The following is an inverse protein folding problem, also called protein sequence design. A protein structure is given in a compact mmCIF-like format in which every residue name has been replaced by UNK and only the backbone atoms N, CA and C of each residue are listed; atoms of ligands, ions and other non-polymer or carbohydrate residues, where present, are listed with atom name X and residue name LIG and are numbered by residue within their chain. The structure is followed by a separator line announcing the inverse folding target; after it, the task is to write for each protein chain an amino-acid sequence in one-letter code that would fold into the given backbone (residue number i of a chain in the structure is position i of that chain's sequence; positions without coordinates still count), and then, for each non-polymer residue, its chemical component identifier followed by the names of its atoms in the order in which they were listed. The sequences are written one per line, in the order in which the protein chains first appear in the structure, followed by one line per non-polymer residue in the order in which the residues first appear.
data_IF_298575671992
#
_entry.id   IF_298575671992
#
_cell.length_a   1.000
_cell.length_b   1.000
_cell.length_c   1.000
_cell.angle_alpha   90.00
_cell.angle_beta   90.00
_cell.angle_gamma   90.00
#
_symmetry.space_group_name_H-M   'P 1'
#
loop_
_entity.id
_entity.type
_entity.pdbx_description
1 polymer ?
#
# COMPACT_ATOMS: atom_id res chain seq x y z
N UNK A 1 -36.30 -1.46 -8.20
CA UNK A 1 -35.81 -1.07 -6.81
C UNK A 1 -34.39 -1.77 -6.75
N UNK A 2 -33.94 -0.77 -6.32
CA UNK A 2 -31.83 -1.09 -5.58
C UNK A 2 -32.29 -1.51 -3.94
N UNK A 3 -31.21 -2.78 -3.87
CA UNK A 3 -30.88 -2.67 -2.68
C UNK A 3 -29.67 -1.76 -1.64
N UNK A 4 -29.98 -1.61 -0.70
CA UNK A 4 -29.19 -0.65 -0.05
C UNK A 4 -28.00 -0.64 0.06
N UNK A 5 -26.99 0.41 0.56
CA UNK A 5 -25.51 0.41 -0.10
C UNK A 5 -24.59 -0.41 1.13
N UNK A 6 -24.15 -1.50 0.47
CA UNK A 6 -23.19 -2.12 1.86
C UNK A 6 -21.91 -1.55 2.18
N UNK A 7 -21.95 -1.18 3.34
CA UNK A 7 -20.73 -0.61 4.21
C UNK A 7 -19.44 -0.86 3.60
N UNK A 8 -18.28 0.10 2.63
CA UNK A 8 -17.10 -0.69 2.55
C UNK A 8 -16.21 -0.85 3.64
N UNK A 9 -16.15 -1.77 4.36
CA UNK A 9 -14.79 -1.98 4.96
C UNK A 9 -13.55 -1.31 4.21
N UNK A 10 -12.72 -1.26 5.32
CA UNK A 10 -11.33 -0.63 4.58
C UNK A 10 -10.58 -1.96 5.22
N UNK A 11 -9.21 -1.42 4.43
CA UNK A 11 -8.06 -3.06 4.78
C UNK A 11 -8.32 -3.70 6.16
N UNK A 12 -8.18 -5.01 5.92
CA UNK A 12 -9.13 -5.98 6.99
C UNK A 12 -7.98 -5.87 8.50
N UNK A 13 -6.84 -4.98 8.14
CA UNK A 13 -6.18 -4.88 9.68
C UNK A 13 -6.93 -4.24 11.21
N UNK A 14 -8.32 -4.02 11.20
CA UNK A 14 -9.03 -2.90 11.80
C UNK A 14 -10.80 -3.94 11.79
N UNK A 15 -10.29 -5.17 11.65
CA UNK A 15 -12.20 -5.97 12.36
C UNK A 15 -11.47 -6.36 13.69
N UNK A 16 -11.62 -5.69 14.44
CA UNK A 16 -12.34 -6.04 15.64
C UNK A 16 -14.29 -6.30 15.50
N UNK A 17 -14.80 -7.24 16.63
CA UNK A 17 -16.13 -7.42 15.72
C UNK A 17 -16.47 -6.33 17.32
N UNK A 18 -17.35 -5.28 16.99
CA UNK A 18 -18.12 -4.96 18.10
C UNK A 18 -18.94 -5.44 18.82
N UNK A 19 -19.01 -5.75 20.35
CA UNK A 19 -19.42 -5.42 21.31
C UNK A 19 -18.91 -5.54 22.23
N UNK A 20 -19.63 -4.27 23.18
CA UNK A 20 -19.37 -3.56 24.26
C UNK A 20 -18.17 -2.39 23.83
N UNK A 21 -19.37 -1.30 23.70
CA UNK A 21 -18.83 0.18 23.71
C UNK A 21 -18.73 0.71 24.84
N UNK A 22 -17.54 0.59 25.22
CA UNK A 22 -16.95 2.10 26.30
C UNK A 22 -15.82 1.45 26.82
N UNK A 23 -15.25 0.66 27.21
CA UNK A 23 -14.07 0.20 27.90
C UNK A 23 -13.09 -0.10 26.57
N UNK A 24 -13.40 -0.23 25.33
CA UNK A 24 -12.43 -1.29 24.49
C UNK A 24 -11.25 0.12 24.06
N UNK A 25 -11.74 1.57 23.74
CA UNK A 25 -11.46 2.36 23.15
C UNK A 25 -9.61 2.64 24.12
N UNK A 26 -10.24 2.49 25.18
CA UNK A 26 -9.05 3.19 26.16
C UNK A 26 -7.76 2.03 26.83
N UNK A 27 -8.49 0.68 26.56
CA UNK A 27 -7.90 -0.37 26.76
C UNK A 27 -6.84 -0.42 25.51
N UNK A 28 -7.42 -0.22 23.88
CA UNK A 28 -6.64 -0.16 22.74
C UNK A 28 -5.36 0.96 22.93
N UNK A 29 -6.06 2.09 23.38
CA UNK A 29 -5.02 3.04 23.36
C UNK A 29 -3.50 3.04 24.32
N UNK A 30 -3.99 2.33 25.26
CA UNK A 30 -2.79 2.49 26.60
C UNK A 30 -2.38 0.59 25.98
N UNK A 31 -2.45 0.16 25.10
CA UNK A 31 -1.47 -1.10 24.69
C UNK A 31 -1.12 -0.60 23.19
N UNK A 32 -1.40 0.46 22.82
CA UNK A 32 -0.50 0.75 21.76
C UNK A 32 0.46 1.76 22.17
N UNK A 33 0.35 2.58 23.45
CA UNK A 33 1.34 3.48 23.70
C UNK A 33 2.63 2.75 24.29
N UNK A 34 2.07 1.59 25.06
CA UNK A 34 2.87 0.76 25.46
C UNK A 34 3.82 -0.10 24.44
N UNK A 35 3.14 -0.33 23.65
CA UNK A 35 4.07 -1.15 22.20
C UNK A 35 4.89 -0.16 21.61
N UNK A 36 4.89 0.90 21.72
CA UNK A 36 5.52 2.17 21.18
C UNK A 36 6.63 2.49 21.96
N UNK A 37 6.13 1.99 23.07
CA UNK A 37 7.96 2.16 24.14
C UNK A 37 8.88 1.09 24.16
N UNK A 38 8.48 -0.21 23.54
CA UNK A 38 8.84 -1.38 23.46
C UNK A 38 10.53 -1.28 22.25
N UNK A 39 11.93 -1.75 22.57
CA UNK A 39 12.53 -1.60 21.14
C UNK A 39 12.47 -1.88 20.30
N UNK A 40 12.63 -1.32 19.26
CA UNK A 40 12.19 -1.52 17.98
C UNK A 40 12.46 -3.13 17.58
N UNK A 41 13.75 -4.31 18.21
CA UNK A 41 14.18 -5.63 18.02
C UNK A 41 13.20 -5.94 18.84
N UNK A 42 12.49 -5.90 19.44
CA UNK A 42 11.29 -6.40 20.12
C UNK A 42 10.01 -6.55 19.83
N UNK A 43 9.56 -5.27 19.31
CA UNK A 43 8.60 -4.97 18.95
C UNK A 43 8.57 -5.55 17.32
N UNK A 44 9.21 -5.79 16.44
CA UNK A 44 9.70 -6.72 15.24
C UNK A 44 9.61 -8.05 15.48
N UNK A 45 10.04 -8.89 16.45
CA UNK A 45 10.22 -9.95 17.13
C UNK A 45 8.58 -10.31 17.49
N UNK A 46 8.04 -9.01 18.18
CA UNK A 46 6.91 -9.78 18.61
C UNK A 46 5.54 -9.40 17.47
N UNK A 47 5.99 -8.93 17.06
CA UNK A 47 4.60 -9.00 15.66
C UNK A 47 4.58 -9.81 14.86
N UNK A 48 6.07 -10.30 14.09
CA UNK A 48 6.76 -11.52 13.40
C UNK A 48 5.81 -12.93 14.08
N UNK A 49 6.36 -13.02 15.66
CA UNK A 49 5.57 -13.96 16.22
C UNK A 49 4.53 -14.21 16.23
N UNK A 50 3.56 -13.03 16.43
CA UNK A 50 2.10 -12.56 16.27
C UNK A 50 1.52 -13.33 15.57
N UNK A 51 1.84 -13.39 13.86
CA UNK A 51 1.46 -13.61 12.70
C UNK A 51 2.38 -15.19 12.51
N UNK A 52 3.48 -15.40 12.31
CA UNK A 52 4.22 -16.62 11.84
C UNK A 52 4.46 -17.77 12.88
N UNK A 53 3.95 -17.39 13.96
CA UNK A 53 4.62 -18.56 15.51
C UNK A 53 5.52 -19.16 15.57
N UNK A 54 6.78 -18.16 15.48
CA UNK A 54 8.05 -18.67 15.29
C UNK A 54 8.69 -17.21 15.18
N UNK A 55 9.84 -17.14 15.38
CA UNK A 55 11.11 -15.93 15.83
C UNK A 55 11.31 -15.57 14.20
N UNK A 56 11.85 -14.41 13.21
CA UNK A 56 12.35 -14.42 12.31
C UNK A 56 13.76 -14.63 12.51
N UNK A 57 14.70 -15.32 11.47
CA UNK A 57 16.21 -15.66 11.39
C UNK A 57 16.51 -14.23 11.11
N UNK A 58 16.77 -13.21 12.49
CA UNK A 58 17.40 -11.68 11.84
C UNK A 58 19.13 -11.25 11.49
N UNK A 59 19.69 -12.95 11.66
CA UNK A 59 20.85 -12.68 11.37
C UNK A 59 21.64 -13.41 10.50
N UNK A 60 20.43 -14.12 9.49
CA UNK A 60 20.99 -14.68 8.41
C UNK A 60 18.97 -15.18 7.59
N UNK A 61 18.53 -13.62 7.23
CA UNK A 61 17.02 -13.65 6.74
C UNK A 61 16.97 -14.53 5.54
N UNK A 62 16.43 -15.55 5.21
CA UNK A 62 16.31 -16.11 3.88
C UNK A 62 14.76 -15.61 3.05
N UNK A 63 13.42 -15.67 3.97
CA UNK A 63 12.58 -15.40 3.56
C UNK A 63 12.27 -14.18 3.06
N UNK A 64 11.29 -13.56 2.01
CA UNK A 64 10.89 -12.34 2.41
C UNK A 64 10.56 -11.42 3.45
N UNK A 65 9.71 -11.96 3.80
CA UNK A 65 9.01 -11.89 5.19
C UNK A 65 10.01 -11.50 6.28
N UNK A 66 11.25 -12.84 6.74
CA UNK A 66 12.65 -12.14 7.66
C UNK A 66 12.89 -11.21 6.84
N UNK A 67 13.40 -11.26 5.34
CA UNK A 67 14.34 -9.60 4.93
C UNK A 67 13.79 -8.56 5.17
N UNK A 68 12.26 -8.36 5.32
CA UNK A 68 11.59 -7.18 5.33
C UNK A 68 11.61 -6.86 7.02
N UNK A 69 11.16 -8.21 7.95
CA UNK A 69 11.86 -8.23 9.11
C UNK A 69 13.00 -7.43 9.64
N UNK A 70 14.02 -7.74 9.23
CA UNK A 70 15.38 -7.35 8.92
C UNK A 70 15.61 -5.98 8.58
N UNK A 71 15.02 -5.75 7.47
CA UNK A 71 14.99 -4.01 7.03
C UNK A 71 14.55 -2.88 7.50
N UNK A 72 13.68 -3.31 8.27
CA UNK A 72 12.93 -2.14 9.64
C UNK A 72 14.02 -2.09 10.60
N UNK A 73 14.90 -2.68 11.03
CA UNK A 73 15.99 -2.90 11.85
C UNK A 73 17.16 -2.21 11.65
N UNK A 74 17.71 -2.89 10.17
CA UNK A 74 18.99 -2.38 9.47
C UNK A 74 19.26 -1.23 8.56
N UNK A 75 17.98 -1.19 8.22
CA UNK A 75 18.27 -0.28 6.33
C UNK A 75 17.22 0.98 6.73
N UNK A 76 17.71 2.28 6.73
CA UNK A 76 17.40 3.44 7.29
C UNK A 76 17.86 4.84 6.39
N UNK A 77 17.53 4.26 4.95
CA UNK A 77 18.39 5.44 4.12
C UNK A 77 17.27 6.73 4.20
N UNK A 78 17.19 7.63 3.90
CA UNK A 78 16.46 8.61 3.89
C UNK A 78 15.82 8.72 2.58
N UNK A 79 16.22 7.93 1.95
CA UNK A 79 15.46 8.01 0.48
C UNK A 79 14.06 7.08 0.89
N UNK A 80 14.23 6.29 1.48
CA UNK A 80 12.68 5.52 2.15
C UNK A 80 11.46 6.51 2.38
N UNK A 81 12.18 7.70 3.00
CA UNK A 81 10.87 8.16 3.54
C UNK A 81 10.42 9.76 2.16
N UNK A 82 11.41 9.79 1.55
CA UNK A 82 10.70 10.76 0.41
C UNK A 82 9.91 9.98 -0.49
N UNK A 83 10.24 8.63 -0.68
CA UNK A 83 9.40 7.46 -1.78
C UNK A 83 8.60 6.61 -0.97
N UNK A 84 8.46 6.77 0.35
CA UNK A 84 6.86 6.66 1.35
C UNK A 84 5.96 7.80 1.29
N UNK A 85 6.52 8.51 1.07
CA UNK A 85 5.59 10.02 1.42
C UNK A 85 5.00 10.30 -0.29
N UNK A 86 3.41 9.89 -0.28
CA UNK A 86 2.91 9.96 -1.54
C UNK A 86 2.60 11.46 -2.26
N UNK A 87 2.90 12.30 -1.45
CA UNK A 87 3.24 13.93 -2.01
C UNK A 87 4.65 13.70 -2.55
N UNK A 88 5.54 13.68 -1.93
CA UNK A 88 7.20 13.96 -2.33
C UNK A 88 7.69 12.79 -3.28
N UNK A 89 7.17 12.15 -3.24
CA UNK A 89 7.28 10.51 -4.46
C UNK A 89 7.69 11.33 -5.95
N UNK A 90 6.32 11.95 -5.72
CA UNK A 90 5.72 12.09 -7.55
C UNK A 90 6.20 13.17 -8.17
N UNK A 91 7.39 14.23 -7.65
CA UNK A 91 8.34 14.37 -8.45
C UNK A 91 10.02 14.17 -8.67
N UNK A 92 9.87 13.01 -7.42
CA UNK A 92 11.04 11.96 -8.03
C UNK A 92 10.49 10.95 -8.97
N UNK A 93 9.60 10.72 -9.29
CA UNK A 93 9.03 9.73 -10.04
C UNK A 93 8.93 10.67 -11.22
N UNK A 94 8.44 11.15 -11.21
CA UNK A 94 7.87 12.19 -12.81
C UNK A 94 9.90 12.52 -13.05
N UNK A 95 10.63 12.90 -12.28
CA UNK A 95 12.12 12.71 -13.04
C UNK A 95 12.69 11.87 -13.80
N UNK A 96 12.08 10.51 -13.39
CA UNK A 96 12.55 9.79 -13.88
C UNK A 96 11.69 9.33 -14.93
N UNK A 97 10.18 8.72 -15.05
CA UNK A 97 9.99 8.06 -16.05
C UNK A 97 8.62 9.47 -17.13
N UNK A 98 8.37 10.79 -15.98
CA UNK A 98 7.92 11.52 -17.05
C UNK A 98 6.76 11.89 -15.90
N UNK A 99 6.05 13.25 -16.67
CA UNK A 99 5.01 13.75 -16.04
C UNK A 99 3.71 13.18 -16.25
N UNK A 100 3.81 12.56 -17.84
CA UNK A 100 2.80 12.01 -18.04
C UNK A 100 2.19 10.73 -17.46
N UNK A 101 2.95 10.14 -16.78
CA UNK A 101 2.68 9.05 -15.76
C UNK A 101 2.54 9.30 -14.43
N UNK A 102 1.88 10.91 -13.76
CA UNK A 102 1.74 11.14 -12.33
C UNK A 102 0.60 11.27 -12.46
N UNK A 103 -0.23 10.74 -11.21
CA UNK A 103 -1.72 11.13 -11.00
C UNK A 103 -1.91 12.76 -10.70
N UNK A 104 -1.99 13.60 -11.15
CA UNK A 104 -2.90 15.09 -11.27
C UNK A 104 -2.83 14.70 -9.60
N UNK A 105 -2.38 15.76 -8.78
CA UNK A 105 -2.71 16.41 -7.78
C UNK A 105 -3.92 17.66 -7.54
N UNK A 106 -4.68 17.36 -6.85
CA UNK A 106 -6.01 18.42 -6.81
C UNK A 106 -5.68 19.59 -5.94
N UNK A 107 -5.20 19.00 -4.54
CA UNK A 107 -5.45 19.70 -3.21
C UNK A 107 -4.39 18.96 -2.45
N UNK A 108 -3.74 19.82 -1.57
CA UNK A 108 -2.39 19.33 -0.13
C UNK A 108 -2.90 20.28 0.44
N UNK A 109 -2.90 19.42 1.96
CA UNK A 109 -2.90 20.69 3.11
C UNK A 109 -2.68 19.45 4.39
N UNK A 110 -2.82 20.64 5.72
CA UNK A 110 -2.16 19.78 7.00
C UNK A 110 -4.21 19.38 7.49
N UNK A 111 -4.58 21.04 7.08
CA UNK A 111 -5.82 21.25 7.70
C UNK A 111 -6.98 21.04 6.60
N UNK A 112 -7.68 19.19 7.24
CA UNK A 112 -8.94 18.75 6.71
C UNK A 112 -9.73 19.72 6.63
N UNK A 113 -10.42 20.73 7.09
CA UNK A 113 -11.31 21.56 7.24
C UNK A 113 -11.40 22.94 5.82
N UNK A 114 -9.87 22.71 5.67
CA UNK A 114 -9.06 23.67 4.39
C UNK A 114 -9.45 23.19 2.82
N UNK A 115 -10.05 22.22 3.04
CA UNK A 115 -10.21 21.57 1.82
C UNK A 115 -11.33 22.01 1.25
N UNK A 116 -10.68 22.49 0.00
CA UNK A 116 -11.89 23.68 -1.11
C UNK A 116 -12.82 22.74 -1.75
N UNK A 117 -13.23 21.67 -0.90
CA UNK A 117 -15.16 20.61 -1.73
C UNK A 117 -15.62 21.62 -2.72
N UNK A 118 -15.96 22.59 -3.04
CA UNK A 118 -16.47 23.54 -3.66
C UNK A 118 -15.85 24.14 -4.70
N UNK A 119 -14.72 23.90 -5.06
CA UNK A 119 -13.93 24.03 -6.32
C UNK A 119 -13.40 22.69 -6.59
N UNK A 120 -13.93 21.41 -6.12
CA UNK A 120 -13.24 20.65 -6.47
C UNK A 120 -14.36 18.91 -7.34
N UNK A 121 -14.12 19.09 -8.51
CA UNK A 121 -15.01 18.47 -9.81
C UNK A 121 -14.74 16.75 -9.65
N UNK A 122 -15.77 15.89 -9.12
CA UNK A 122 -15.28 14.71 -8.64
C UNK A 122 -14.93 13.98 -9.97
N UNK A 123 -14.68 12.92 -10.08
CA UNK A 123 -14.06 11.84 -9.56
C UNK A 123 -13.05 12.30 -8.81
N UNK A 124 -12.18 11.80 -7.63
CA UNK A 124 -11.35 11.94 -6.60
C UNK A 124 -10.93 11.11 -5.49
N UNK A 125 -9.68 10.53 -5.12
CA UNK A 125 -9.63 10.68 -4.02
C UNK A 125 -8.90 11.44 -3.29
N UNK A 126 -9.35 11.22 -1.36
CA UNK A 126 -8.65 11.93 -0.55
C UNK A 126 -8.70 10.86 0.29
N UNK A 127 -6.94 11.04 0.36
CA UNK A 127 -6.14 10.33 1.33
C UNK A 127 -5.14 11.20 2.22
N UNK A 128 -4.42 10.25 3.20
CA UNK A 128 -3.23 10.84 3.50
C UNK A 128 -1.88 10.66 3.16
N UNK A 129 -0.69 11.42 3.18
CA UNK A 129 0.37 11.44 2.39
C UNK A 129 1.40 9.84 3.13
N UNK A 130 1.54 9.81 4.62
CA UNK A 130 2.45 9.29 5.55
C UNK A 130 1.66 7.70 5.36
N UNK A 131 0.85 7.20 5.10
CA UNK A 131 0.36 6.08 6.06
C UNK A 131 0.21 4.70 4.95
N UNK A 132 -0.66 3.70 4.89
CA UNK A 132 -1.14 3.18 3.58
C UNK A 132 -2.57 2.94 4.90
N UNK A 133 -3.19 4.20 5.23
CA UNK A 133 -4.48 4.02 5.89
C UNK A 133 -5.73 4.15 4.87
N UNK A 134 -6.54 4.67 5.65
CA UNK A 134 -7.64 4.61 4.52
C UNK A 134 -7.87 5.67 3.66
N UNK A 135 -8.46 5.29 2.24
CA UNK A 135 -8.40 6.32 1.02
C UNK A 135 -10.07 6.34 0.88
N UNK A 136 -10.63 7.95 0.50
CA UNK A 136 -11.87 7.90 0.64
C UNK A 136 -11.93 8.00 -0.75
N UNK A 137 -13.48 7.41 -1.37
CA UNK A 137 -13.22 7.35 -3.14
C UNK A 137 -14.99 8.72 -3.22
N UNK A 138 -14.44 9.67 -3.87
CA UNK A 138 -15.37 10.51 -4.32
C UNK A 138 -16.19 10.55 -5.45
N UNK A 139 -16.88 9.39 -5.36
CA UNK A 139 -17.74 9.64 -7.34
C UNK A 139 -18.69 10.66 -7.92
N UNK A 140 -19.21 11.29 -7.12
CA UNK A 140 -19.88 12.34 -7.44
C UNK A 140 -20.54 13.36 -6.68
N UNK A 141 -21.01 14.65 -6.99
CA UNK A 141 -21.29 15.32 -6.11
C UNK A 141 -21.58 15.17 -4.49
N UNK A 142 -22.88 13.91 -4.37
CA UNK A 142 -23.66 13.61 -3.54
C UNK A 142 -22.71 12.65 -2.28
N UNK A 143 -21.88 12.35 -2.89
CA UNK A 143 -20.41 11.87 -2.30
C UNK A 143 -19.70 12.66 -0.87
N UNK A 144 -19.84 13.92 -1.19
CA UNK A 144 -19.11 15.04 -0.85
C UNK A 144 -19.43 15.12 0.77
N UNK A 145 -19.78 14.56 1.58
CA UNK A 145 -20.00 15.19 2.92
C UNK A 145 -18.98 15.39 3.63
N UNK A 146 -18.90 16.54 3.58
CA UNK A 146 -17.59 17.82 4.30
C UNK A 146 -17.43 17.52 5.71
N UNK A 147 -18.27 17.65 6.36
CA UNK A 147 -17.35 17.01 7.60
C UNK A 147 -17.26 15.20 8.02
N UNK A 148 -17.76 14.50 7.37
CA UNK A 148 -17.84 13.05 7.24
C UNK A 148 -16.04 13.06 7.27
N UNK A 149 -15.51 13.41 5.61
CA UNK A 149 -14.21 13.67 5.18
C UNK A 149 -13.13 14.21 6.06
N UNK A 150 -13.60 15.50 6.90
CA UNK A 150 -12.42 15.78 7.38
C UNK A 150 -12.55 15.06 9.03
N UNK A 151 -13.72 14.94 9.48
CA UNK A 151 -13.17 14.37 10.38
C UNK A 151 -12.73 12.48 10.18
N UNK A 152 -12.73 12.00 9.17
CA UNK A 152 -12.00 10.65 8.77
C UNK A 152 -10.26 11.03 8.46
N UNK A 153 -10.04 12.14 8.07
CA UNK A 153 -8.93 12.37 7.30
C UNK A 153 -8.30 12.90 8.70
N UNK A 154 -8.79 13.78 9.63
CA UNK A 154 -8.37 14.27 11.10
C UNK A 154 -7.59 13.08 11.98
N UNK A 155 -8.26 11.99 11.81
CA UNK A 155 -8.21 10.83 12.80
C UNK A 155 -6.53 9.86 11.84
N UNK A 156 -7.12 10.01 10.48
CA UNK A 156 -5.73 9.55 9.64
C UNK A 156 -4.46 10.28 9.80
N UNK A 157 -4.48 11.59 10.00
CA UNK A 157 -3.34 12.59 10.24
C UNK A 157 -2.74 12.22 11.36
N UNK A 158 -3.09 11.89 12.54
CA UNK A 158 -3.03 11.03 14.14
C UNK A 158 -2.23 9.69 14.06
N UNK A 159 -2.66 8.96 12.47
CA UNK A 159 -2.27 7.20 12.10
C UNK A 159 -0.82 7.80 12.83
N UNK A 160 -0.21 6.39 13.63
CA UNK A 160 1.13 6.04 14.27
C UNK A 160 1.50 5.34 13.26
N UNK A 161 1.34 4.75 11.68
CA UNK A 161 1.22 4.03 10.70
C UNK A 161 2.76 3.62 10.74
N UNK A 162 3.94 3.86 10.60
CA UNK A 162 5.09 3.64 10.66
C UNK A 162 5.84 3.60 12.22
N UNK A 163 5.42 3.76 13.11
CA UNK A 163 5.74 3.58 14.62
C UNK A 163 5.15 2.30 15.09
N UNK A 164 3.75 2.02 14.69
CA UNK A 164 3.32 1.02 14.76
C UNK A 164 3.89 -0.73 14.26
N UNK A 165 4.16 -0.40 13.15
CA UNK A 165 4.47 -1.75 12.60
C UNK A 165 6.07 -1.57 12.52
N UNK A 166 7.01 -0.10 12.76
CA UNK A 166 8.34 -0.26 12.77
C UNK A 166 9.38 0.01 11.60
N UNK A 167 8.29 0.83 10.85
CA UNK A 167 8.26 1.42 9.11
C UNK A 167 9.27 2.86 9.32
N UNK A 168 10.25 2.25 8.98
CA UNK A 168 11.03 3.87 9.18
C UNK A 168 11.33 5.05 7.67
N UNK A 169 10.89 4.18 7.15
CA UNK A 169 10.48 4.88 5.53
C UNK A 169 9.47 5.67 5.93
N UNK A 170 8.21 5.87 7.19
CA UNK A 170 7.19 6.53 7.22
C UNK A 170 7.33 7.12 8.48
N UNK A 171 8.47 7.13 9.33
CA UNK A 171 8.83 8.08 10.42
C UNK A 171 9.16 9.76 9.92
N UNK A 172 9.11 10.64 10.38
CA UNK A 172 8.62 11.77 10.14
C UNK A 172 8.60 12.23 8.79
N UNK A 173 7.83 11.76 8.14
CA UNK A 173 6.86 12.52 7.25
C UNK A 173 6.03 13.26 7.91
N UNK A 174 5.80 14.24 7.22
CA UNK A 174 4.64 15.54 7.95
C UNK A 174 3.77 15.15 7.24
N UNK A 175 2.86 14.94 8.27
CA UNK A 175 0.90 14.50 7.96
C UNK A 175 0.45 15.24 7.10
N UNK A 176 -0.29 15.17 5.97
CA UNK A 176 -1.00 16.11 5.17
C UNK A 176 -2.07 14.52 4.35
N UNK A 177 -3.02 15.65 3.91
CA UNK A 177 -4.18 15.14 3.23
C UNK A 177 -3.84 15.19 1.94
N UNK A 178 -3.78 14.45 1.19
CA UNK A 178 -3.90 14.64 -0.64
C UNK A 178 -4.72 14.40 -0.99
N UNK A 179 -5.68 15.08 -1.69
CA UNK A 179 -6.43 15.08 -2.99
C UNK A 179 -6.39 14.98 -4.53
N UNK A 180 -6.42 13.80 -4.79
CA UNK A 180 -6.21 13.22 -6.53
C UNK A 180 -7.43 12.71 -7.43
N UNK A 181 -6.79 12.96 -8.36
CA UNK A 181 -7.80 12.10 -9.77
C UNK A 181 -7.72 11.14 -9.64
N UNK A 182 -9.32 10.89 -9.44
CA UNK A 182 -9.65 9.11 -9.01
C UNK A 182 -9.27 8.48 -10.54
N UNK A 183 -8.71 7.32 -11.08
CA UNK A 183 -8.68 6.68 -12.01
C UNK A 183 -9.42 5.44 -12.21
N UNK A 184 -10.05 5.56 -13.01
CA UNK A 184 -11.40 4.53 -13.35
C UNK A 184 -11.16 3.54 -14.60
N UNK A 185 -11.87 2.45 -14.59
CA UNK A 185 -11.72 2.09 -16.19
C UNK A 185 -12.94 2.90 -16.98
N UNK A 186 -12.76 2.63 -18.06
CA UNK A 186 -14.08 3.46 -19.19
C UNK A 186 -15.68 3.13 -18.36
N UNK A 187 -15.65 1.88 -17.78
CA UNK A 187 -16.98 1.34 -16.83
C UNK A 187 -17.54 2.05 -15.28
N UNK A 188 -16.29 2.53 -15.06
CA UNK A 188 -16.47 3.34 -13.94
C UNK A 188 -16.20 2.34 -12.63
N UNK A 189 -15.34 1.33 -12.92
CA UNK A 189 -14.62 0.45 -11.95
C UNK A 189 -13.09 0.97 -11.62
N UNK A 190 -12.87 0.75 -10.57
CA UNK A 190 -11.41 1.08 -9.99
C UNK A 190 -10.49 0.32 -10.67
N UNK A 191 -9.48 1.13 -11.43
CA UNK A 191 -8.45 -0.03 -12.49
C UNK A 191 -7.83 -1.01 -11.30
N UNK A 192 -7.33 -1.59 -11.89
CA UNK A 192 -6.16 -2.96 -11.13
C UNK A 192 -5.22 -2.68 -10.66
N UNK A 193 -4.53 -2.78 -9.63
CA UNK A 193 -2.95 -2.68 -9.65
C UNK A 193 -1.98 -4.00 -10.03
N UNK A 194 -0.97 -3.36 -11.06
CA UNK A 194 -0.23 -4.07 -11.12
C UNK A 194 1.17 -3.91 -10.24
N UNK A 195 2.02 -4.91 -9.50
CA UNK A 195 2.84 -4.75 -8.14
C UNK A 195 3.92 -5.23 -8.54
N UNK A 196 5.40 -4.91 -9.06
CA UNK A 196 6.15 -5.26 -9.67
C UNK A 196 7.06 -5.10 -8.29
N UNK A 197 8.12 -6.39 -8.34
CA UNK A 197 8.99 -6.61 -7.11
C UNK A 197 9.85 -6.60 -7.63
N UNK A 198 10.85 -5.44 -7.22
CA UNK A 198 11.94 -4.87 -8.01
C UNK A 198 13.11 -5.53 -6.93
N UNK A 199 13.78 -6.31 -7.48
CA UNK A 199 15.22 -6.34 -6.73
C UNK A 199 16.67 -5.99 -7.81
N UNK A 200 17.06 -5.24 -7.00
CA UNK A 200 18.13 -5.03 -7.86
C UNK A 200 17.99 -4.22 -9.13
N UNK A 201 17.67 -3.61 -9.27
CA UNK A 201 16.40 -2.87 -10.41
C UNK A 201 16.00 -3.82 -11.41
N UNK A 202 15.31 -5.14 -11.35
CA UNK A 202 15.18 -6.11 -11.90
C UNK A 202 13.96 -6.29 -11.79
N UNK A 203 12.79 -6.52 -12.23
CA UNK A 203 11.24 -7.24 -11.62
C UNK A 203 11.85 -8.17 -11.86
N UNK A 204 10.98 -9.53 -10.95
CA UNK A 204 10.90 -10.75 -10.61
C UNK A 204 9.45 -11.02 -10.60
N UNK A 205 9.07 -10.75 -9.42
CA UNK A 205 7.06 -11.10 -9.96
C UNK A 205 6.72 -9.87 -9.82
N UNK A 206 5.39 -10.04 -10.30
CA UNK A 206 4.10 -9.22 -10.60
C UNK A 206 2.84 -9.65 -9.63
N UNK A 207 2.40 -9.13 -8.91
CA UNK A 207 1.42 -8.94 -8.27
C UNK A 207 -0.02 -8.37 -8.71
N UNK A 208 -0.86 -8.95 -8.98
CA UNK A 208 -2.24 -8.22 -9.38
C UNK A 208 -2.84 -8.34 -8.69
N UNK A 209 -3.50 -7.06 -8.65
CA UNK A 209 -4.80 -7.16 -7.75
C UNK A 209 -5.58 -6.55 -8.14
N UNK A 210 -7.10 -7.03 -8.12
CA UNK A 210 -8.09 -6.84 -8.93
C UNK A 210 -9.75 -6.81 -8.32
N UNK A 211 -10.77 -6.17 -8.42
CA UNK A 211 -11.91 -6.55 -8.13
C UNK A 211 -11.92 -5.91 -6.41
N UNK A 212 -11.44 -4.46 -6.47
CA UNK A 212 -11.39 -4.00 -5.04
C UNK A 212 -12.65 -3.48 -4.30
N UNK A 213 -13.47 -3.50 -5.24
CA UNK A 213 -15.13 -3.15 -4.96
C UNK A 213 -15.92 -3.84 -4.56
N UNK A 214 -15.76 -5.59 -5.29
CA UNK A 214 -16.49 -6.50 -5.23
C UNK A 214 -15.61 -7.63 -4.53
N UNK A 215 -14.78 -7.17 -4.10
CA UNK A 215 -14.07 -8.37 -3.18
C UNK A 215 -12.62 -8.82 -3.98
N UNK A 216 -11.75 -7.77 -3.05
CA UNK A 216 -9.85 -8.07 -3.49
C UNK A 216 -10.11 -9.40 -4.08
N UNK A 217 -9.11 -9.31 -5.01
CA UNK A 217 -8.47 -10.98 -6.04
C UNK A 217 -7.16 -10.64 -5.86
N UNK A 218 -5.94 -11.24 -5.98
CA UNK A 218 -5.10 -11.35 -6.02
C UNK A 218 -4.87 -13.01 -6.83
N UNK A 219 -3.26 -12.11 -7.53
CA UNK A 219 -2.66 -13.67 -8.73
C UNK A 219 -1.22 -13.04 -8.74
N UNK A 220 -0.59 -14.37 -8.54
CA UNK A 220 1.15 -13.41 -8.77
C UNK A 220 1.88 -14.47 -10.07
N UNK A 221 2.13 -13.63 -10.56
CA UNK A 221 2.78 -13.50 -12.10
C UNK A 221 4.38 -13.64 -11.92
N UNK A 222 4.88 -14.31 -12.98
CA UNK A 222 6.49 -14.15 -12.90
C UNK A 222 6.39 -13.26 -13.93
N UNK A 223 8.24 -12.64 -14.38
CA UNK A 223 8.03 -11.46 -15.58
C UNK A 223 7.83 -11.42 -16.62
N UNK A 224 7.56 -12.69 -17.14
CA UNK A 224 6.85 -13.32 -18.72
C UNK A 224 5.51 -13.16 -18.63
N UNK A 225 4.98 -12.92 -17.84
CA UNK A 225 3.00 -12.85 -17.15
C UNK A 225 2.75 -14.74 -16.91
N UNK A 226 3.79 -15.99 -16.54
CA UNK A 226 2.97 -16.79 -16.53
C UNK A 226 2.34 -16.50 -14.82
N UNK A 227 1.54 -17.85 -14.04
CA UNK A 227 0.93 -17.58 -13.21
C UNK A 227 1.48 -18.43 -12.40
N UNK A 228 1.55 -17.88 -11.26
CA UNK A 228 2.47 -18.56 -10.21
C UNK A 228 1.61 -18.56 -8.80
N UNK A 229 1.82 -20.41 -8.56
CA UNK A 229 0.48 -21.00 -7.66
C UNK A 229 1.20 -20.53 -6.03
N UNK A 230 1.47 -18.96 -5.62
CA UNK A 230 1.62 -18.44 -5.12
C UNK A 230 0.36 -17.66 -4.58
N UNK A 231 0.21 -17.82 -3.17
CA UNK A 231 -1.49 -17.33 -2.51
C UNK A 231 -0.83 -16.25 -0.77
N UNK A 232 -1.75 -15.24 -1.66
CA UNK A 232 -1.72 -14.69 0.39
C UNK A 232 -3.66 -15.01 0.87
N UNK A 233 -3.52 -14.28 1.57
CA UNK A 233 -4.93 -14.32 2.46
C UNK A 233 -6.30 -14.16 0.99
N UNK A 234 -5.66 -13.48 0.01
CA UNK A 234 -6.68 -13.02 -0.95
C UNK A 234 -6.97 -14.32 -1.94
N UNK A 235 -8.50 -14.03 -2.37
CA UNK A 235 -8.78 -15.74 -3.27
C UNK A 235 -8.36 -14.72 -5.00
N UNK A 236 -7.86 -16.06 -5.46
CA UNK A 236 -7.27 -15.66 -6.81
C UNK A 236 -8.62 -15.58 -7.84
N UNK A 237 -8.19 -15.05 -8.46
CA UNK A 237 -9.55 -14.61 -9.97
C UNK A 237 -9.64 -16.75 -10.52
N UNK A 238 -11.07 -16.34 -10.98
CA UNK A 238 -11.93 -17.55 -10.99
C UNK A 238 -10.70 -17.83 -12.78
N UNK A 239 -10.30 -17.00 -13.37
CA UNK A 239 -10.07 -17.02 -14.75
C UNK A 239 -8.11 -16.67 -14.63
N UNK A 240 -7.56 -17.08 -15.73
CA UNK A 240 -5.95 -16.85 -15.72
C UNK A 240 -6.64 -14.97 -16.47
N UNK A 241 -5.69 -14.38 -15.82
CA UNK A 241 -5.43 -13.10 -16.36
C UNK A 241 -5.23 -12.93 -17.72
N UNK A 242 -5.55 -12.04 -18.54
CA UNK A 242 -4.69 -12.10 -19.90
C UNK A 242 -3.58 -11.42 -19.92
N UNK A 243 -2.26 -11.27 -20.49
CA UNK A 243 -1.57 -10.90 -20.54
C UNK A 243 -1.56 -9.35 -21.28
N UNK A 244 -1.65 -8.13 -20.17
CA UNK A 244 -1.79 -6.93 -20.87
C UNK A 244 -0.85 -6.56 -21.68
N UNK A 245 -1.02 -5.86 -22.62
CA UNK A 245 -0.45 -5.76 -23.93
C UNK A 245 1.17 -4.42 -23.98
N UNK A 246 0.51 -3.57 -22.76
CA UNK A 246 1.59 -2.85 -22.74
C UNK A 246 2.83 -3.66 -21.12
N UNK A 247 2.49 -4.60 -20.78
CA UNK A 247 3.65 -5.13 -20.14
C UNK A 247 4.96 -5.30 -19.83
N UNK A 248 5.67 -5.23 -20.72
CA UNK A 248 6.85 -5.06 -21.40
C UNK A 248 7.43 -3.61 -21.05
N UNK A 249 6.47 -2.40 -21.05
CA UNK A 249 6.75 -0.97 -21.08
C UNK A 249 6.63 -0.60 -19.40
N UNK A 250 5.38 -1.48 -18.94
CA UNK A 250 5.76 -1.54 -17.42
C UNK A 250 6.81 -1.94 -16.76
N UNK A 251 6.92 -2.82 -17.11
CA UNK A 251 8.42 -3.34 -16.76
C UNK A 251 9.20 -2.57 -16.58
N UNK A 252 9.45 -1.75 -17.58
CA UNK A 252 10.90 -1.02 -17.74
C UNK A 252 10.58 0.17 -17.28
N UNK A 253 9.27 0.76 -17.14
CA UNK A 253 8.87 1.71 -15.97
C UNK A 253 9.00 1.55 -14.58
N UNK A 254 8.59 0.43 -14.57
CA UNK A 254 8.66 -0.04 -13.00
C UNK A 254 10.49 -0.37 -12.47
N UNK A 255 10.79 -1.28 -13.12
CA UNK A 255 12.43 -0.93 -13.32
C UNK A 255 13.44 0.41 -13.29
N UNK A 256 12.59 1.09 -13.73
CA UNK A 256 13.65 2.41 -13.81
C UNK A 256 13.28 3.10 -12.60
N UNK A 257 11.71 3.13 -12.07
CA UNK A 257 11.90 3.38 -10.53
C UNK A 257 12.85 2.54 -9.63
N UNK A 258 12.77 1.10 -9.95
CA UNK A 258 13.32 0.71 -8.44
C UNK A 258 14.74 0.51 -8.46
N UNK A 259 15.36 0.92 -9.74
CA UNK A 259 16.67 0.72 -10.00
C UNK A 259 18.03 1.31 -9.38
N UNK A 260 17.83 1.88 -8.29
CA UNK A 260 18.32 2.53 -7.17
C UNK A 260 18.16 1.89 -5.80
N UNK A 261 17.84 1.04 -5.47
CA UNK A 261 17.53 0.07 -4.46
C UNK A 261 17.55 -1.27 -4.79
N UNK A 262 17.95 -1.82 -3.58
CA UNK A 262 18.02 -3.12 -3.63
C UNK A 262 16.82 -4.40 -3.39
N UNK A 263 15.51 -3.44 -3.00
CA UNK A 263 14.83 -4.37 -3.15
C UNK A 263 13.40 -2.92 -2.80
N UNK A 264 12.59 -3.00 -3.90
CA UNK A 264 11.33 -2.32 -3.73
C UNK A 264 10.06 -3.04 -4.60
N UNK A 265 8.72 -2.58 -4.25
CA UNK A 265 7.94 -2.77 -5.08
C UNK A 265 7.05 -1.42 -5.47
N UNK A 266 6.94 -1.37 -6.70
CA UNK A 266 6.26 -0.21 -7.63
C UNK A 266 5.28 -0.86 -7.97
N UNK A 267 3.89 0.09 -7.76
CA UNK A 267 2.32 0.05 -7.84
C UNK A 267 2.59 0.64 -9.32
N UNK A 268 1.84 0.18 -10.49
CA UNK A 268 1.40 0.97 -11.59
C UNK A 268 0.28 0.54 -11.46
N UNK A 269 -0.60 1.45 -12.46
CA UNK A 269 -1.83 1.15 -13.50
C UNK A 269 -1.73 1.16 -14.46
N UNK A 270 -2.57 0.17 -15.19
CA UNK A 270 -2.85 0.27 -16.61
C UNK A 270 -4.27 0.94 -17.09
N UNK A 271 -4.19 2.27 -17.28
CA UNK A 271 -5.36 2.98 -17.85
C UNK A 271 -5.54 3.23 -19.21
N UNK A 272 -6.49 3.51 -19.57
CA UNK A 272 -6.85 4.23 -21.20
C UNK A 272 -5.97 5.15 -21.47
N UNK A 273 -5.61 6.18 -20.99
CA UNK A 273 -4.51 7.21 -20.93
C UNK A 273 -2.92 6.98 -21.29
N UNK A 274 -2.91 5.73 -20.51
CA UNK A 274 -1.77 5.23 -20.33
C UNK A 274 -1.12 4.77 -19.12
N UNK A 275 -0.15 4.17 -18.84
CA UNK A 275 0.75 3.79 -17.99
C UNK A 275 0.60 4.94 -16.48
N UNK A 276 0.39 4.61 -15.54
CA UNK A 276 -0.03 5.59 -13.98
C UNK A 276 1.06 4.76 -13.09
N UNK A 277 1.48 5.88 -12.29
CA UNK A 277 2.37 5.60 -11.27
C UNK A 277 1.28 5.37 -10.38
N UNK A 278 1.38 4.65 -8.83
CA UNK A 278 0.21 4.39 -8.21
C UNK A 278 1.13 4.71 -6.76
N UNK A 279 2.09 4.09 -6.39
CA UNK A 279 2.95 3.96 -5.57
C UNK A 279 4.40 3.49 -5.09
N UNK A 280 5.11 3.06 -4.26
CA UNK A 280 6.51 2.85 -4.00
C UNK A 280 6.52 2.23 -2.43
N UNK A 281 6.60 1.08 -2.54
CA UNK A 281 6.33 0.41 -0.95
C UNK A 281 7.68 -0.58 -0.63
N UNK A 282 8.32 0.02 0.44
CA UNK A 282 9.29 -0.60 0.67
C UNK A 282 9.37 -2.06 1.75
N UNK A 283 8.42 -2.24 2.06
CA UNK A 283 7.49 -3.01 3.16
C UNK A 283 6.38 -3.34 3.14
N UNK A 284 6.02 -4.48 1.99
CA UNK A 284 5.18 -4.93 1.48
C UNK A 284 4.55 -5.96 2.74
N UNK A 285 3.01 -5.47 2.87
CA UNK A 285 2.35 -6.16 3.90
C UNK A 285 2.89 -5.97 4.82
N UNK A 286 3.93 -4.93 5.34
CA UNK A 286 4.64 -4.83 6.69
C UNK A 286 5.72 -6.46 6.96
N UNK A 287 5.66 -7.02 6.07
CA UNK A 287 6.34 -8.47 6.18
C UNK A 287 5.81 -9.66 7.05
N UNK A 288 4.46 -9.51 6.89
CA UNK A 288 3.69 -9.64 7.99
C UNK A 288 2.19 -10.39 7.46
N UNK A 289 2.65 -11.26 6.08
CA UNK A 289 1.54 -12.04 5.62
C UNK A 289 2.72 -13.12 4.95
N UNK A 290 1.74 -14.34 5.58
CA UNK A 290 2.35 -15.52 5.47
C UNK A 290 1.65 -16.34 3.96
N UNK A 291 2.82 -16.32 2.53
CA UNK A 291 2.36 -16.88 1.75
C UNK A 291 1.53 -18.54 1.98
N UNK A 292 1.09 -18.72 0.68
CA UNK A 292 0.77 -20.12 0.90
C UNK A 292 0.82 -20.79 -1.18
N UNK A 293 1.76 -21.68 -0.99
CA UNK A 293 2.02 -22.56 -0.15
C UNK A 293 3.62 -22.10 0.67
N UNK A 294 4.10 -22.19 1.32
CA UNK A 294 4.71 -21.70 2.25
C UNK A 294 6.18 -21.26 1.76
N UNK A 295 6.96 -22.92 0.96
CA UNK A 295 7.88 -21.80 0.01
C UNK A 295 7.95 -20.67 -0.56
N UNK A 296 7.13 -20.26 -0.86
CA UNK A 296 7.27 -18.81 -1.61
C UNK A 296 7.48 -17.72 -1.42
N UNK A 297 7.25 -18.04 0.48
CA UNK A 297 8.02 -16.55 1.32
C UNK A 297 9.89 -16.70 0.94
N UNK A 298 10.03 -18.15 0.59
CA UNK A 298 11.73 -18.42 0.45
C UNK A 298 11.68 -18.00 -0.97
N UNK A 299 11.22 -18.09 -1.80
CA UNK A 299 10.94 -18.36 -3.36
C UNK A 299 11.11 -16.37 -3.60
N UNK A 300 10.18 -15.88 -2.87
CA UNK A 300 10.09 -14.63 -3.34
C UNK A 300 11.14 -14.20 -2.40
N UNK A 301 11.86 -14.34 -1.77
CA UNK A 301 13.31 -13.64 -0.60
C UNK A 301 14.93 -14.26 -1.45
N UNK A 302 14.99 -15.24 -2.48
CA UNK A 302 16.24 -15.51 -2.72
C UNK A 302 16.84 -14.03 -3.66
N UNK A 303 16.01 -13.65 -4.58
CA UNK A 303 16.37 -12.56 -5.38
C UNK A 303 17.29 -11.08 -4.74
N UNK A 304 16.48 -11.17 -3.29
CA UNK A 304 16.90 -9.95 -2.57
C UNK A 304 18.33 -10.49 -1.86
N UNK A 305 19.31 -9.79 -2.46
CA UNK A 305 20.91 -9.79 -1.53
C UNK A 305 20.85 -8.61 -0.58
N UNK A 306 20.83 -8.86 0.25
CA UNK A 306 21.04 -8.24 2.15
C UNK A 306 22.52 -7.44 2.03
#
# INVERSE_FOLDING_TARGET
MWPPTGNHKGCPYNQTKNTGVMNTTVTHKVRESLRNLLPDYVAVNLLYYSVFRRLPDLKHPKTFNEKIAWRKLHQHDPRFRVFSDKIAVKAEVAGLIGEQHIIPTLWTGDAPEAIPFDDLTPPYVVKVNHSSGRSLFIRAPQDVKKQMIASSMREELTSSHGRRLREWGYLGIPPRVLIERMVETPDGDLLADYKFFIYHGRAHFIQFDCDRTRGLKLNFYDREWNLLPAKLRYPCTSEPVPKPQNLARMIEIAERIGAQFDFVRVDLYSAPQGILFGEVTFYPNAGLEPFTPQEWDTTFGEPWRL
#
